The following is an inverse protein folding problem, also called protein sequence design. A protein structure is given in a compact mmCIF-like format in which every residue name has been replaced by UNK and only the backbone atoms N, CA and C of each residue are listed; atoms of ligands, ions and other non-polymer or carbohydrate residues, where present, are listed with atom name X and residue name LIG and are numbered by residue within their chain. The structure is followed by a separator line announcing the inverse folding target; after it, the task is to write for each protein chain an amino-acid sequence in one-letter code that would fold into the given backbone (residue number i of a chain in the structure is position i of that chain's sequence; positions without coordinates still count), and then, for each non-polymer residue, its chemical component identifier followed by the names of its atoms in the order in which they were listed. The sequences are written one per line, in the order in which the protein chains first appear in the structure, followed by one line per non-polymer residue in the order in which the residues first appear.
data_IF_634742026077
#
_entry.id   IF_634742026077
#
_cell.length_a   1.000
_cell.length_b   1.000
_cell.length_c   1.000
_cell.angle_alpha   90.00
_cell.angle_beta   90.00
_cell.angle_gamma   90.00
#
_symmetry.space_group_name_H-M   'P 1'
#
loop_
_entity.id
_entity.type
_entity.pdbx_description
1 polymer ?
#
# COMPACT_ATOMS: atom_id res chain seq x y z
N UNK A 1 -21.92 25.32 63.33
CA UNK A 1 -20.91 24.79 63.41
C UNK A 1 -20.22 24.36 62.39
N UNK A 2 -19.27 25.23 61.97
CA UNK A 2 -18.55 24.60 61.04
C UNK A 2 -18.38 22.93 60.88
N UNK A 3 -18.31 22.36 59.58
CA UNK A 3 -17.76 20.89 59.46
C UNK A 3 -16.68 21.34 58.53
N UNK A 4 -15.39 21.44 58.62
CA UNK A 4 -14.69 21.23 57.94
C UNK A 4 -14.28 19.83 57.81
N UNK A 5 -14.74 19.42 56.46
CA UNK A 5 -14.28 18.35 55.73
C UNK A 5 -12.88 18.12 55.24
N UNK A 6 -12.07 18.08 55.96
CA UNK A 6 -10.50 17.17 55.94
C UNK A 6 -10.34 16.83 54.20
N UNK A 7 -9.95 17.98 53.14
CA UNK A 7 -9.43 17.73 52.41
C UNK A 7 -7.84 17.14 52.43
N UNK A 8 -7.98 16.29 53.27
CA UNK A 8 -6.54 15.05 52.73
C UNK A 8 -5.81 15.55 51.30
N UNK A 9 -4.38 16.43 51.94
CA UNK A 9 -3.66 17.06 51.44
C UNK A 9 -3.52 15.58 50.62
N UNK A 10 -3.79 14.96 49.27
CA UNK A 10 -3.00 14.51 48.28
C UNK A 10 -1.62 14.74 48.73
N UNK A 11 -0.86 14.55 49.48
CA UNK A 11 0.59 14.24 49.71
C UNK A 11 1.39 13.72 48.41
N UNK A 12 1.78 14.31 47.68
CA UNK A 12 2.83 14.22 46.78
C UNK A 12 3.19 12.98 46.98
N UNK A 13 2.99 11.42 46.59
CA UNK A 13 3.44 10.49 46.76
C UNK A 13 3.76 10.33 45.07
N UNK A 14 5.06 11.09 44.80
CA UNK A 14 5.87 11.18 43.46
C UNK A 14 6.78 10.36 44.75
N UNK A 15 6.53 9.25 44.54
CA UNK A 15 8.15 8.27 44.48
C UNK A 15 9.32 8.58 43.87
N UNK A 16 10.43 8.79 44.51
CA UNK A 16 11.39 9.29 44.34
C UNK A 16 11.80 9.15 42.91
N UNK A 17 12.34 9.77 41.61
CA UNK A 17 12.07 9.37 40.61
C UNK A 17 13.92 9.54 40.46
N UNK A 18 14.81 8.86 41.15
CA UNK A 18 16.38 8.74 41.15
C UNK A 18 16.92 8.14 42.48
N UNK A 19 17.22 6.95 42.27
CA UNK A 19 18.20 6.53 43.22
C UNK A 19 19.75 6.64 42.41
N UNK A 20 20.65 6.66 43.42
CA UNK A 20 22.05 7.11 43.39
C UNK A 20 22.52 5.88 42.15
N UNK A 21 22.30 6.68 41.11
CA UNK A 21 23.01 5.52 39.82
C UNK A 21 24.90 5.76 40.52
N UNK A 22 25.47 3.78 40.42
CA UNK A 22 26.67 3.76 40.30
C UNK A 22 27.65 4.41 38.86
N UNK A 23 28.49 4.93 39.65
CA UNK A 23 29.41 5.61 38.19
C UNK A 23 29.37 5.12 36.54
N UNK A 24 29.25 3.31 37.40
CA UNK A 24 29.51 2.42 36.30
C UNK A 24 28.09 2.25 35.37
N UNK A 25 27.48 2.34 36.21
CA UNK A 25 25.87 2.46 35.33
C UNK A 25 25.86 3.31 34.61
N UNK A 26 25.85 4.79 35.17
CA UNK A 26 25.90 5.60 34.21
C UNK A 26 26.60 5.80 33.27
N UNK A 27 28.29 5.49 32.70
CA UNK A 27 28.83 5.49 31.62
C UNK A 27 28.16 3.91 30.71
N UNK A 28 27.70 3.27 31.45
CA UNK A 28 26.93 2.17 30.66
C UNK A 28 25.54 2.73 29.93
N UNK A 29 24.75 3.61 30.64
CA UNK A 29 23.70 4.59 29.88
C UNK A 29 24.15 5.02 28.90
N UNK A 30 25.46 5.96 29.20
CA UNK A 30 25.79 6.75 28.22
C UNK A 30 26.43 6.10 26.90
N UNK A 31 27.17 4.89 27.00
CA UNK A 31 27.15 3.94 25.86
C UNK A 31 26.23 3.26 25.57
N UNK A 32 24.87 3.09 25.87
CA UNK A 32 23.54 2.33 25.56
C UNK A 32 23.35 3.59 24.68
N UNK A 33 22.93 5.19 24.97
CA UNK A 33 22.40 6.34 24.40
C UNK A 33 23.14 6.42 22.77
N UNK A 34 24.43 6.14 22.91
CA UNK A 34 25.39 6.33 21.91
C UNK A 34 25.18 5.51 20.65
N UNK A 35 25.05 4.05 21.42
CA UNK A 35 25.03 2.91 19.91
C UNK A 35 23.39 2.88 19.97
N UNK A 36 22.48 3.39 20.56
CA UNK A 36 21.24 3.60 19.81
C UNK A 36 21.19 5.08 19.18
N UNK A 37 21.62 5.46 19.26
CA UNK A 37 21.65 7.00 18.72
C UNK A 37 22.12 6.63 16.94
N UNK A 38 23.52 6.17 17.42
CA UNK A 38 23.90 5.45 15.71
C UNK A 38 23.12 5.00 14.83
N UNK A 39 22.44 3.64 15.87
CA UNK A 39 21.75 2.77 14.97
C UNK A 39 20.12 3.33 14.31
N UNK A 40 19.66 4.13 15.22
CA UNK A 40 19.10 5.55 14.54
C UNK A 40 19.28 6.25 13.74
N UNK A 41 20.50 6.22 13.47
CA UNK A 41 21.07 7.25 12.18
C UNK A 41 21.38 6.39 11.09
N UNK A 42 21.88 4.97 11.13
CA UNK A 42 22.33 4.30 10.14
C UNK A 42 20.61 3.25 9.09
N UNK A 43 20.05 3.28 10.77
CA UNK A 43 18.16 3.10 10.20
C UNK A 43 17.19 4.08 8.94
N UNK A 44 17.88 5.40 9.30
CA UNK A 44 17.66 6.36 9.01
C UNK A 44 17.87 6.78 7.07
N UNK A 45 19.40 6.18 7.11
CA UNK A 45 19.98 6.41 6.05
C UNK A 45 19.38 5.20 5.20
N UNK A 46 19.35 4.14 5.79
CA UNK A 46 18.90 2.24 5.04
C UNK A 46 17.37 2.77 4.62
N UNK A 47 16.52 3.89 5.47
CA UNK A 47 15.06 3.56 4.93
C UNK A 47 15.19 4.90 3.46
N UNK A 48 16.09 5.97 3.93
CA UNK A 48 16.15 6.66 2.95
C UNK A 48 16.70 5.75 0.94
N UNK A 49 17.37 5.33 0.95
CA UNK A 49 18.20 3.93 0.18
C UNK A 49 16.98 3.17 -0.14
N UNK A 50 16.34 2.68 0.75
CA UNK A 50 14.89 2.10 0.56
C UNK A 50 13.92 2.94 -0.24
N UNK A 51 13.35 3.91 0.15
CA UNK A 51 12.58 4.72 0.18
C UNK A 51 13.23 5.04 -1.86
N UNK A 52 14.23 5.57 -2.16
CA UNK A 52 14.73 5.94 -3.44
C UNK A 52 14.37 4.75 -4.31
N UNK A 53 15.26 3.45 -4.12
CA UNK A 53 15.37 2.30 -4.84
C UNK A 53 13.60 1.79 -4.97
N UNK A 54 12.31 2.03 -4.35
CA UNK A 54 11.28 1.86 -4.43
C UNK A 54 10.64 2.70 -5.29
N UNK A 55 10.29 3.85 -4.90
CA UNK A 55 10.27 5.12 -6.07
C UNK A 55 10.77 4.64 -7.67
N UNK A 56 12.17 4.53 -7.23
CA UNK A 56 12.35 4.08 -9.18
C UNK A 56 11.97 2.86 -9.50
N UNK A 57 11.60 1.86 -8.63
CA UNK A 57 10.91 0.60 -9.27
C UNK A 57 9.80 1.02 -10.09
N UNK A 58 9.29 1.94 -9.09
CA UNK A 58 7.54 2.10 -9.50
C UNK A 58 7.23 2.86 -10.74
N UNK A 59 8.02 3.70 -10.53
CA UNK A 59 8.18 4.60 -12.04
C UNK A 59 8.58 3.66 -13.09
N UNK A 60 9.35 2.87 -13.04
CA UNK A 60 9.65 1.79 -14.36
C UNK A 60 8.49 0.82 -14.50
N UNK A 61 7.75 0.74 -13.34
CA UNK A 61 6.79 -0.37 -13.44
C UNK A 61 5.45 0.02 -13.76
N UNK A 62 5.31 1.83 -14.34
CA UNK A 62 4.38 2.50 -14.66
C UNK A 62 4.32 2.81 -15.76
N UNK A 63 5.85 2.98 -16.01
CA UNK A 63 6.16 3.17 -17.88
C UNK A 63 6.21 2.38 -18.80
N UNK A 64 5.83 1.00 -17.97
CA UNK A 64 6.19 -0.26 -18.52
C UNK A 64 4.71 -0.81 -18.81
N UNK A 65 3.65 -0.21 -18.12
CA UNK A 65 2.57 -0.77 -18.12
C UNK A 65 1.65 0.48 -19.09
N UNK A 66 2.32 1.59 -19.16
CA UNK A 66 1.81 2.59 -20.11
C UNK A 66 2.42 2.19 -21.83
N UNK A 67 3.58 1.71 -21.68
CA UNK A 67 4.35 0.93 -22.85
C UNK A 67 2.90 0.12 -23.55
N UNK A 68 2.85 -0.85 -22.63
CA UNK A 68 1.94 -1.65 -22.93
C UNK A 68 0.71 -1.78 -23.67
N UNK A 69 -0.01 -0.14 -22.68
CA UNK A 69 -1.61 0.45 -23.58
C UNK A 69 -1.42 0.70 -24.62
N UNK A 70 0.01 1.82 -25.19
CA UNK A 70 0.54 2.11 -26.14
C UNK A 70 0.54 1.04 -26.94
N UNK A 71 1.32 0.48 -26.71
CA UNK A 71 1.40 -1.20 -27.90
C UNK A 71 0.07 -1.85 -28.10
N UNK A 72 -0.75 -2.01 -27.22
CA UNK A 72 -2.06 -2.76 -27.40
C UNK A 72 -2.95 -1.59 -27.82
N UNK A 73 -2.69 -0.34 -28.11
CA UNK A 73 -3.09 0.29 -29.03
C UNK A 73 -3.41 0.35 -30.71
N UNK A 74 -1.96 0.76 -30.54
CA UNK A 74 -1.05 0.65 -31.61
C UNK A 74 -1.30 -0.80 -32.87
N UNK A 75 -1.55 -2.42 -31.78
CA UNK A 75 -2.53 -3.32 -32.25
C UNK A 75 -3.54 -3.38 -32.62
N UNK A 76 -4.23 -2.75 -32.65
CA UNK A 76 -6.00 -2.33 -32.37
C UNK A 76 -6.00 -1.78 -33.59
N UNK A 77 -5.43 -0.33 -33.99
CA UNK A 77 -5.28 0.74 -35.24
C UNK A 77 -4.86 -0.31 -36.07
N UNK A 78 -3.21 -0.82 -36.21
CA UNK A 78 -3.07 -1.68 -37.40
C UNK A 78 -4.03 -2.63 -37.94
N UNK A 79 -4.84 -3.80 -36.83
CA UNK A 79 -5.75 -4.86 -37.42
C UNK A 79 -7.10 -4.20 -37.72
N UNK A 80 -7.37 -2.23 -37.29
CA UNK A 80 -8.47 -1.89 -38.23
C UNK A 80 -7.97 -1.28 -39.60
N UNK A 81 -7.11 -1.24 -39.64
CA UNK A 81 -6.46 -0.45 -40.70
C UNK A 81 -5.86 -1.97 -41.93
N UNK A 82 -5.76 -3.42 -41.28
CA UNK A 82 -5.91 -4.18 -42.17
C UNK A 82 -7.27 -4.59 -42.59
N UNK A 83 -7.75 -4.90 -41.85
CA UNK A 83 -9.91 -4.78 -42.00
C UNK A 83 -10.37 -4.03 -42.68
N UNK A 84 -9.67 -2.64 -43.20
CA UNK A 84 -10.08 -1.85 -44.01
C UNK A 84 -9.69 -1.86 -45.37
N UNK A 85 -8.60 -2.60 -45.56
CA UNK A 85 -7.52 -2.88 -46.80
C UNK A 85 -6.92 -1.38 -46.99
N UNK A 86 -6.89 -0.56 -45.66
CA UNK A 86 -6.14 0.97 -45.92
C UNK A 86 -4.67 0.39 -45.38
N UNK A 87 -3.53 1.49 -46.20
CA UNK A 87 -2.41 1.40 -45.83
C UNK A 87 -1.91 1.49 -44.44
N UNK A 88 -1.66 0.90 -43.67
CA UNK A 88 -0.55 1.18 -42.60
C UNK A 88 0.19 2.34 -41.90
N UNK A 89 -0.29 3.59 -41.43
CA UNK A 89 0.51 4.98 -41.22
C UNK A 89 1.73 4.45 -40.64
N UNK A 90 2.84 5.80 -40.91
CA UNK A 90 4.15 5.25 -40.99
C UNK A 90 4.16 4.82 -39.11
N UNK A 91 3.52 5.64 -38.58
CA UNK A 91 3.81 6.23 -36.74
C UNK A 91 3.43 4.69 -36.40
N UNK A 92 2.69 3.68 -37.15
CA UNK A 92 1.72 2.34 -36.41
C UNK A 92 2.47 1.16 -36.90
N UNK A 93 3.87 1.79 -37.96
CA UNK A 93 4.61 0.69 -38.63
C UNK A 93 5.22 -0.13 -37.68
N UNK A 94 6.10 0.84 -36.90
CA UNK A 94 7.15 0.43 -35.92
C UNK A 94 6.74 -0.25 -34.35
N UNK A 95 6.47 -1.92 -34.45
CA UNK A 95 6.37 -2.06 -32.86
C UNK A 95 6.83 -1.54 -31.78
N UNK A 96 6.52 -0.68 -30.86
CA UNK A 96 7.12 -0.43 -29.39
C UNK A 96 8.10 -1.77 -28.83
N UNK A 97 9.58 -1.69 -28.61
CA UNK A 97 10.34 -2.46 -28.61
C UNK A 97 9.99 -3.13 -26.81
N UNK A 98 10.27 -4.54 -26.49
CA UNK A 98 9.73 -5.37 -25.58
C UNK A 98 11.29 -4.55 -24.90
N UNK A 99 12.39 -4.69 -24.84
CA UNK A 99 13.65 -4.02 -23.87
C UNK A 99 13.31 -2.73 -23.78
N UNK A 100 12.55 -2.06 -23.57
CA UNK A 100 11.61 -0.88 -23.22
C UNK A 100 10.78 -0.85 -21.88
N UNK A 101 10.19 -2.26 -22.12
CA UNK A 101 9.36 -2.83 -21.09
C UNK A 101 9.78 -3.59 -19.94
N UNK A 102 10.25 -2.63 -18.96
CA UNK A 102 10.25 -3.66 -17.93
C UNK A 102 10.37 -4.31 -16.97
N UNK A 103 10.79 -5.44 -17.65
CA UNK A 103 10.45 -7.11 -16.91
C UNK A 103 9.34 -7.20 -16.08
N UNK A 104 8.09 -8.06 -16.55
CA UNK A 104 7.66 -8.91 -16.01
C UNK A 104 7.26 -9.77 -14.39
N UNK A 105 7.27 -8.65 -13.36
CA UNK A 105 6.95 -9.06 -12.33
C UNK A 105 5.48 -9.79 -12.46
N UNK A 106 5.99 -11.30 -12.21
CA UNK A 106 4.19 -12.05 -12.27
C UNK A 106 3.26 -11.84 -11.23
N UNK A 107 3.78 -11.27 -9.81
CA UNK A 107 2.99 -10.97 -8.92
C UNK A 107 2.09 -10.02 -9.25
N UNK A 108 2.18 -8.72 -10.25
CA UNK A 108 1.51 -7.58 -10.30
C UNK A 108 -0.26 -8.12 -11.37
N UNK A 109 -0.14 -8.93 -12.09
CA UNK A 109 -1.15 -9.01 -12.39
C UNK A 109 -2.55 -9.37 -11.78
N UNK A 110 -2.53 -9.79 -10.68
CA UNK A 110 -3.09 -10.18 -10.07
C UNK A 110 -4.46 -9.16 -9.67
N UNK A 111 -3.93 -7.93 -9.06
CA UNK A 111 -4.46 -6.94 -8.59
C UNK A 111 -5.46 -6.32 -9.67
N UNK A 112 -5.01 -6.06 -11.24
CA UNK A 112 -5.80 -5.02 -12.10
C UNK A 112 -6.58 -5.80 -12.85
N UNK A 113 -7.12 -6.91 -12.91
CA UNK A 113 -8.41 -7.31 -13.21
C UNK A 113 -9.68 -6.51 -12.93
N UNK A 114 -10.42 -6.46 -11.91
CA UNK A 114 -11.67 -5.75 -10.83
C UNK A 114 -11.89 -4.77 -11.14
N UNK A 115 -11.65 -3.55 -11.91
CA UNK A 115 -12.53 -2.46 -12.40
C UNK A 115 -12.20 -2.17 -14.01
N UNK A 116 -12.96 -2.82 -14.70
CA UNK A 116 -13.74 -2.15 -15.58
C UNK A 116 -14.88 -3.01 -16.63
N UNK A 117 -16.32 -3.27 -15.76
CA UNK A 117 -17.02 -3.23 -16.50
C UNK A 117 -18.23 -2.71 -15.39
N UNK A 118 -18.57 -1.47 -16.38
CA UNK A 118 -19.75 -0.64 -16.29
C UNK A 118 -20.99 -0.44 -16.87
N UNK A 119 -21.82 -0.65 -16.35
CA UNK A 119 -22.69 -0.26 -16.85
C UNK A 119 -24.11 -1.52 -16.91
N UNK A 120 -25.01 -2.18 -16.42
CA UNK A 120 -26.60 -1.46 -16.63
C UNK A 120 -27.65 -2.08 -14.95
N UNK A 121 -28.09 -1.16 -14.49
CA UNK A 121 -28.95 -1.87 -13.79
C UNK A 121 -29.75 -0.75 -12.49
N UNK A 122 -30.46 -0.03 -13.39
CA UNK A 122 -31.58 1.05 -12.67
C UNK A 122 -32.33 -0.10 -11.64
N UNK A 123 -32.23 0.71 -10.22
CA UNK A 123 -33.34 0.25 -9.62
C UNK A 123 -33.79 1.14 -8.45
N UNK A 124 -34.56 1.78 -8.55
CA UNK A 124 -35.07 2.52 -7.53
C UNK A 124 -35.86 1.91 -6.16
N UNK A 125 -35.36 2.17 -4.66
CA UNK A 125 -35.59 1.76 -3.70
C UNK A 125 -35.34 2.30 -2.34
N UNK A 126 -36.55 3.13 -1.89
CA UNK A 126 -36.72 4.01 -0.62
C UNK A 126 -36.85 2.96 -0.02
N UNK A 127 -36.56 3.11 1.39
CA UNK A 127 -36.74 2.44 2.63
C UNK A 127 -35.49 2.03 3.45
N UNK A 128 -35.15 2.45 4.30
CA UNK A 128 -35.79 2.60 6.20
C UNK A 128 -35.02 1.56 6.90
N UNK A 129 -34.33 1.59 7.96
CA UNK A 129 -33.90 1.07 9.08
C UNK A 129 -34.29 0.00 9.41
N UNK A 130 -33.44 -1.21 9.44
CA UNK A 130 -32.87 -2.32 10.59
C UNK A 130 -32.46 -2.99 10.35
N UNK A 131 -31.90 -3.80 11.62
CA UNK A 131 -30.89 -4.99 11.55
C UNK A 131 -31.09 -5.97 12.06
N UNK A 132 -30.83 -6.75 11.19
CA UNK A 132 -30.97 -8.60 11.28
C UNK A 132 -30.30 -9.06 10.58
N UNK A 133 -29.11 -10.22 11.30
CA UNK A 133 -28.84 -11.45 10.92
C UNK A 133 -29.14 -11.57 9.66
N UNK A 134 -27.83 -12.29 8.92
CA UNK A 134 -27.44 -13.01 7.79
C UNK A 134 -26.78 -14.10 8.45
N UNK A 135 -27.47 -15.18 8.68
CA UNK A 135 -26.30 -16.70 8.65
C UNK A 135 -26.04 -16.77 7.18
N UNK A 136 -24.89 -16.93 7.33
CA UNK A 136 -24.45 -17.70 6.33
C UNK A 136 -24.07 -19.40 5.79
N UNK A 137 -25.42 -19.63 5.29
CA UNK A 137 -24.96 -21.56 5.44
C UNK A 137 -24.60 -21.79 4.06
N UNK A 138 -22.85 -21.60 4.36
CA UNK A 138 -22.82 -22.80 2.86
C UNK A 138 -23.12 -24.56 2.94
N UNK A 139 -23.87 -24.74 1.74
CA UNK A 139 -24.76 -26.22 1.23
C UNK A 139 -24.39 -26.39 -0.53
N UNK A 140 -23.52 -27.18 -0.49
CA UNK A 140 -23.10 -27.61 -2.21
C UNK A 140 -21.89 -28.26 -2.76
N UNK A 141 -21.51 -29.44 -1.55
CA UNK A 141 -20.47 -30.41 -1.84
C UNK A 141 -21.78 -31.09 -3.35
N UNK A 142 -21.29 -30.83 -5.01
CA UNK A 142 -21.99 -31.32 -5.73
C UNK A 142 -21.23 -32.47 -6.10
N UNK A 143 -21.71 -33.86 -6.59
CA UNK A 143 -21.22 -35.02 -6.64
C UNK A 143 -19.87 -35.01 -7.93
N UNK A 144 -19.06 -36.03 -8.02
CA UNK A 144 -18.24 -36.33 -9.29
C UNK A 144 -18.68 -37.61 -9.53
N UNK A 145 -19.03 -37.81 -10.97
CA UNK A 145 -19.79 -38.84 -11.91
C UNK A 145 -18.96 -40.48 -11.34
#
# INVERSE_FOLDING_TARGET
VNEHKNRGRNSRARLQVGGALSVDEARALLKEKVEQAAAKDAAKEARVARQATNQARRQLHRAGIEARKEERLRKKRVKAYQKAGNPIPPEDQDPIREDQNPIRDPEAEAESESESESRNGSGSGSGSDSPGESQFQWYGYENYE
#
